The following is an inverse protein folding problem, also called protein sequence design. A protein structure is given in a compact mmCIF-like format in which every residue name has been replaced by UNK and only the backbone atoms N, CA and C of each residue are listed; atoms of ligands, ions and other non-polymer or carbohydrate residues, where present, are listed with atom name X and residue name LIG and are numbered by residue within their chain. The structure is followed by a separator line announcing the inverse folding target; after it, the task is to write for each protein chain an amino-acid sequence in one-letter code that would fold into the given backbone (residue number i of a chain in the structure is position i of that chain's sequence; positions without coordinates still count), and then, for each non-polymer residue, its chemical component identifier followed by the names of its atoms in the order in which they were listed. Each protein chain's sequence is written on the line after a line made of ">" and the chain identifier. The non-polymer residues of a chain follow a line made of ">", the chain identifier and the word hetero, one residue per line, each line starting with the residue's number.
data_IF_838559851049
#
_entry.id   IF_838559851049
#
_cell.length_a   1.000
_cell.length_b   1.000
_cell.length_c   1.000
_cell.angle_alpha   90.00
_cell.angle_beta   90.00
_cell.angle_gamma   90.00
#
_symmetry.space_group_name_H-M   'P 1'
#
loop_
_entity.id
_entity.type
_entity.pdbx_description
1 polymer ?
#
# COMPACT_ATOMS: atom_id res chain seq x y z
N UNK A 1 23.53 -2.72 9.99
CA UNK A 1 22.96 -2.50 8.96
C UNK A 1 21.39 -3.63 8.55
N UNK A 2 21.30 -4.37 9.45
CA UNK A 2 19.86 -5.30 9.54
C UNK A 2 19.08 -4.90 10.42
N UNK A 3 19.06 -3.69 10.26
CA UNK A 3 18.22 -3.08 11.69
C UNK A 3 16.71 -2.92 10.39
N UNK A 4 17.35 -1.78 9.12
CA UNK A 4 16.23 -1.45 8.18
C UNK A 4 15.09 -2.65 7.50
N UNK A 5 16.11 -4.06 6.72
CA UNK A 5 15.13 -4.88 6.01
C UNK A 5 14.67 -5.61 6.88
N UNK A 6 14.92 -6.13 8.18
CA UNK A 6 13.56 -6.64 9.53
C UNK A 6 12.59 -5.18 9.61
N UNK A 7 12.64 -3.59 9.57
CA UNK A 7 11.65 -3.43 9.75
C UNK A 7 10.42 -3.06 8.25
N UNK A 8 11.28 -3.41 7.36
CA UNK A 8 10.73 -3.62 6.02
C UNK A 8 9.83 -4.57 5.89
N UNK A 9 10.48 -5.53 6.51
CA UNK A 9 9.90 -7.40 6.43
C UNK A 9 8.40 -7.03 7.74
N UNK A 10 8.99 -6.82 8.82
CA UNK A 10 7.96 -6.37 9.97
C UNK A 10 6.48 -5.56 9.04
N UNK A 11 6.78 -4.76 8.56
CA UNK A 11 5.93 -3.49 7.66
C UNK A 11 4.87 -4.43 6.75
N UNK A 12 5.70 -5.37 5.92
CA UNK A 12 4.93 -5.92 4.65
C UNK A 12 4.09 -6.86 5.65
N UNK A 13 4.75 -7.23 6.41
CA UNK A 13 4.19 -8.47 7.18
C UNK A 13 2.80 -7.69 8.25
N UNK A 14 2.70 -6.73 8.67
CA UNK A 14 1.85 -6.10 9.07
C UNK A 14 0.64 -5.71 8.37
N UNK A 15 0.60 -5.17 7.56
CA UNK A 15 0.40 -4.69 6.14
C UNK A 15 -0.55 -5.96 5.72
N UNK A 16 0.15 -7.19 5.49
CA UNK A 16 -0.48 -8.08 4.84
C UNK A 16 -1.50 -9.07 5.38
N UNK A 17 -1.12 -9.29 6.92
CA UNK A 17 -2.07 -9.22 7.81
C UNK A 17 -3.71 -8.64 8.01
N UNK A 18 -2.85 -7.11 8.24
CA UNK A 18 -4.06 -5.93 8.39
C UNK A 18 -4.98 -6.49 7.35
N UNK A 19 -4.82 -6.39 6.08
CA UNK A 19 -5.87 -6.47 4.89
C UNK A 19 -6.79 -7.58 4.84
N UNK A 20 -5.96 -8.80 5.27
CA UNK A 20 -6.45 -9.79 5.07
C UNK A 20 -7.57 -10.09 6.00
N UNK A 21 -6.89 -9.63 7.31
CA UNK A 21 -8.03 -9.47 8.53
C UNK A 21 -9.19 -9.11 7.71
N UNK A 22 -9.24 -7.88 7.55
CA UNK A 22 -10.45 -6.62 7.34
C UNK A 22 -11.16 -7.18 6.61
N UNK A 23 -10.43 -7.34 5.15
CA UNK A 23 -11.04 -7.68 3.96
C UNK A 23 -10.67 -8.99 2.87
N UNK A 24 -10.36 -10.10 3.81
CA UNK A 24 -10.05 -11.38 2.97
C UNK A 24 -10.50 -11.70 1.80
N UNK A 25 -12.24 -11.47 1.26
CA UNK A 25 -12.74 -11.56 0.35
C UNK A 25 -12.10 -10.77 -1.30
N UNK A 26 -12.09 -9.51 -0.77
CA UNK A 26 -11.23 -8.30 -1.42
C UNK A 26 -9.90 -8.38 -1.49
N UNK A 27 -9.40 -9.06 -0.29
CA UNK A 27 -7.77 -9.22 -0.58
C UNK A 27 -7.58 -10.28 -1.66
N UNK A 28 -8.32 -11.68 -1.51
CA UNK A 28 -7.71 -12.61 -2.59
C UNK A 28 -8.40 -12.18 -4.00
N UNK A 29 -9.65 -11.76 -3.97
CA UNK A 29 -9.89 -10.85 -5.37
C UNK A 29 -8.55 -10.29 -6.46
N UNK A 30 -8.02 -9.25 -5.85
CA UNK A 30 -7.15 -8.22 -5.66
C UNK A 30 -5.67 -9.02 -6.02
N UNK A 31 -5.57 -9.91 -5.22
CA UNK A 31 -4.85 -11.12 -5.43
C UNK A 31 -4.66 -11.90 -6.91
N UNK A 32 -5.63 -12.09 -6.80
CA UNK A 32 -5.86 -12.85 -8.59
C UNK A 32 -5.87 -11.56 -9.28
N UNK A 33 -6.22 -10.97 -8.77
CA UNK A 33 -6.29 -9.54 -10.44
C UNK A 33 -5.14 -9.08 -10.88
N UNK A 34 -4.15 -9.03 -9.66
CA UNK A 34 -2.80 -8.52 -9.97
C UNK A 34 -1.78 -9.83 -10.02
N UNK A 35 -1.84 -10.85 -10.28
CA UNK A 35 -1.08 -11.87 -10.59
C UNK A 35 -1.53 -12.43 -11.97
N UNK A 36 -3.14 -12.05 -12.74
CA UNK A 36 -3.50 -11.97 -13.74
C UNK A 36 -2.85 -11.33 -15.27
N UNK A 37 -2.80 -10.08 -13.95
CA UNK A 37 -2.40 -8.54 -14.94
C UNK A 37 -0.63 -8.22 -15.03
N UNK A 38 -0.40 -8.76 -14.43
CA UNK A 38 0.91 -8.24 -13.74
C UNK A 38 2.01 -9.34 -13.24
N UNK A 39 1.39 -10.73 -13.29
CA UNK A 39 2.60 -11.77 -12.55
C UNK A 39 3.11 -11.67 -11.05
N UNK A 40 2.70 -10.72 -10.35
CA UNK A 40 2.82 -10.20 -9.04
C UNK A 40 2.03 -10.36 -7.98
N UNK A 41 2.23 -10.46 -6.86
CA UNK A 41 1.48 -10.50 -5.81
C UNK A 41 0.99 -9.03 -5.17
N UNK A 42 -0.24 -8.78 -4.76
CA UNK A 42 -0.80 -7.42 -4.74
C UNK A 42 -0.05 -6.49 -4.13
N UNK A 43 0.76 -7.21 -3.09
CA UNK A 43 1.65 -6.43 -2.31
C UNK A 43 2.89 -6.00 -2.94
N UNK A 44 3.55 -7.17 -3.24
CA UNK A 44 4.87 -6.46 -4.13
C UNK A 44 4.49 -5.69 -5.59
N UNK A 45 3.08 -5.67 -5.94
CA UNK A 45 2.56 -4.79 -7.39
C UNK A 45 2.04 -3.63 -6.17
N UNK A 46 1.96 -3.17 -5.12
CA UNK A 46 2.01 -2.14 -3.84
C UNK A 46 3.34 -1.27 -4.23
N UNK A 47 4.29 -2.36 -3.63
CA UNK A 47 5.63 -1.92 -3.24
C UNK A 47 6.63 -1.62 -4.61
N UNK A 48 6.09 -2.25 -5.50
CA UNK A 48 7.43 -2.17 -6.98
C UNK A 48 6.79 -1.35 -7.89
N UNK A 49 5.40 -1.22 -8.22
CA UNK A 49 4.49 -0.46 -9.26
C UNK A 49 3.51 0.43 -8.90
N UNK A 50 3.16 0.80 -7.48
CA UNK A 50 1.65 1.32 -6.59
C UNK A 50 0.70 2.26 -7.67
N UNK A 51 1.34 2.78 -8.88
CA UNK A 51 0.61 3.47 -9.85
C UNK A 51 -0.54 2.27 -10.53
N UNK A 52 0.42 1.26 -10.98
CA UNK A 52 -0.28 -0.02 -12.30
C UNK A 52 -1.75 -0.40 -10.51
N UNK A 53 -1.25 -0.81 -9.43
CA UNK A 53 -2.27 -0.89 -8.43
C UNK A 53 -3.51 -0.15 -8.51
N UNK A 54 -3.51 0.93 -8.67
CA UNK A 54 -4.15 1.72 -8.15
C UNK A 54 -4.99 1.72 -9.71
N UNK A 55 -4.08 1.57 -11.08
CA UNK A 55 -4.82 1.55 -12.29
C UNK A 55 -6.04 0.10 -12.28
N UNK A 56 -5.44 -0.68 -11.33
CA UNK A 56 -6.34 -1.87 -11.39
C UNK A 56 -7.38 -1.25 -10.40
N UNK A 57 -7.46 -0.78 -9.59
CA UNK A 57 -8.53 -0.34 -8.05
C UNK A 57 -9.20 0.39 -9.48
N UNK A 58 -8.95 1.58 -10.33
CA UNK A 58 -9.77 2.76 -10.97
C UNK A 58 -10.69 1.54 -12.49
N UNK A 59 -9.89 0.34 -12.60
CA UNK A 59 -10.65 -0.08 -13.83
C UNK A 59 -11.80 -0.96 -13.15
N UNK A 60 -11.81 -1.51 -11.99
CA UNK A 60 -12.83 -2.49 -11.44
C UNK A 60 -13.40 -1.51 -10.72
N UNK A 61 -13.42 -0.47 -10.00
CA UNK A 61 -14.19 0.26 -9.62
C UNK A 61 -14.99 1.40 -10.56
N UNK A 62 -14.61 1.78 -11.50
CA UNK A 62 -15.23 2.96 -12.55
C UNK A 62 -15.38 4.50 -12.43
N UNK A 63 -15.00 4.53 -11.42
CA UNK A 63 -14.42 5.96 -10.91
C UNK A 63 -13.27 5.94 -9.97
N UNK A 64 -13.36 7.16 -10.48
CA UNK A 64 -11.87 7.65 -9.37
C UNK A 64 -12.21 7.92 -7.68
N UNK A 65 -13.25 8.35 -7.84
CA UNK A 65 -14.15 8.61 -6.31
C UNK A 65 -13.98 7.43 -5.85
N UNK A 66 -15.13 6.39 -6.33
CA UNK A 66 -14.90 4.60 -5.79
C UNK A 66 -13.44 4.35 -5.55
N UNK A 67 -12.39 4.60 -6.53
CA UNK A 67 -10.85 4.12 -6.54
C UNK A 67 -9.97 4.49 -5.39
N UNK A 68 -9.85 5.65 -5.13
CA UNK A 68 -9.45 6.84 -4.42
C UNK A 68 -10.06 5.82 -2.67
N UNK A 69 -11.40 5.96 -2.61
CA UNK A 69 -12.24 5.09 -1.27
C UNK A 69 -11.68 4.04 -0.92
N UNK A 70 -11.75 2.87 -2.03
CA UNK A 70 -11.16 2.03 -1.93
C UNK A 70 -9.71 1.57 -1.87
N UNK A 71 -9.02 2.26 -2.57
CA UNK A 71 -7.52 2.30 -2.24
C UNK A 71 -7.08 3.20 -0.86
N UNK A 72 -7.90 3.91 -0.14
CA UNK A 72 -7.76 4.62 1.36
C UNK A 72 -8.19 3.68 2.27
N UNK A 73 -9.12 2.56 2.03
CA UNK A 73 -9.34 1.94 2.94
C UNK A 73 -8.45 0.53 2.93
N UNK A 74 -8.18 0.13 1.99
CA UNK A 74 -7.99 -1.44 1.65
C UNK A 74 -6.16 -0.89 1.86
N UNK A 75 -5.88 -0.15 1.71
CA UNK A 75 -4.02 0.22 1.35
C UNK A 75 -3.41 1.17 2.28
N UNK A 76 -4.03 2.15 2.06
CA UNK A 76 -3.46 3.39 3.22
C UNK A 76 -3.64 3.29 4.16
N UNK A 77 -5.01 3.41 4.72
CA UNK A 77 -5.32 3.36 6.08
C UNK A 77 -4.60 2.49 6.97
N UNK A 78 -4.50 0.88 6.18
CA UNK A 78 -3.63 0.28 7.15
C UNK A 78 -2.09 0.17 6.85
N UNK A 79 -1.30 1.01 5.77
CA UNK A 79 -0.30 1.84 5.96
C UNK A 79 0.48 2.34 7.09
N UNK A 80 -0.77 3.85 7.40
CA UNK A 80 -0.70 4.23 8.23
C UNK A 80 -0.98 4.06 9.71
N UNK A 81 -1.39 2.89 9.76
CA UNK A 81 -2.10 1.71 11.09
C UNK A 81 -0.64 1.39 11.64
N UNK A 82 -0.07 0.49 10.23
CA UNK A 82 1.47 -0.29 10.61
C UNK A 82 2.55 0.50 10.92
N UNK A 83 2.66 1.69 10.55
CA UNK A 83 3.50 2.80 10.75
C UNK A 83 3.42 3.36 12.19
N UNK A 84 2.12 3.14 12.92
CA UNK A 84 2.19 4.01 13.62
C UNK A 84 2.29 5.66 13.89
N UNK A 85 1.98 6.37 12.76
CA UNK A 85 2.56 7.35 12.54
C UNK A 85 1.03 8.21 12.06
N UNK A 86 0.79 8.92 12.68
CA UNK A 86 -0.90 9.94 12.70
C UNK A 86 -0.18 10.83 11.46
N UNK A 87 0.96 11.20 11.50
CA UNK A 87 1.43 12.41 10.52
C UNK A 87 1.30 12.07 9.43
N UNK A 88 1.44 11.24 8.75
CA UNK A 88 1.71 10.75 7.29
C UNK A 88 -0.08 10.88 6.63
N UNK A 89 0.17 11.55 5.98
CA UNK A 89 -0.58 12.16 5.41
C UNK A 89 -1.30 11.17 4.19
N UNK A 90 -2.61 11.10 4.06
CA UNK A 90 -3.58 10.09 3.78
C UNK A 90 -3.53 10.39 1.88
N UNK A 91 -3.88 11.92 2.09
CA UNK A 91 -3.97 12.64 0.61
C UNK A 91 -2.17 12.22 0.07
N UNK A 92 -1.39 12.67 0.76
CA UNK A 92 -0.11 12.61 -0.07
C UNK A 92 0.07 10.73 -0.43
N UNK A 93 -0.18 10.00 0.34
CA UNK A 93 0.07 8.84 -0.20
C UNK A 93 -0.50 8.73 -1.20
N UNK A 94 -2.14 9.08 -1.33
CA UNK A 94 -2.81 8.52 -2.37
C UNK A 94 -2.40 9.36 -3.94
N UNK A 95 -1.91 10.85 -3.37
CA UNK A 95 -1.54 11.46 -4.43
C UNK A 95 -0.22 10.58 -5.03
N UNK A 96 1.13 10.48 -4.19
CA UNK A 96 1.69 9.44 -4.57
C UNK A 96 1.72 8.10 -5.56
N UNK A 97 0.44 7.62 -4.73
CA UNK A 97 -0.01 6.22 -5.37
C UNK A 97 -0.23 6.54 -6.95
N UNK A 98 -1.31 7.63 -7.39
CA UNK A 98 -1.67 8.02 -8.30
C UNK A 98 -0.91 8.71 -9.25
N UNK A 99 0.48 9.17 -8.83
CA UNK A 99 1.59 9.50 -9.44
C UNK A 99 2.09 9.03 -10.57
N UNK A 100 1.90 7.30 -10.52
CA UNK A 100 2.66 6.11 -10.72
C UNK A 100 4.07 6.83 -10.93
N UNK A 101 4.97 7.08 -9.88
CA UNK A 101 5.80 7.56 -9.50
C UNK A 101 6.17 6.59 -8.11
N UNK A 102 6.28 5.00 -8.45
CA UNK A 102 6.56 4.42 -7.77
C UNK A 102 7.55 4.74 -6.72
N UNK A 103 8.88 5.28 -7.06
CA UNK A 103 9.86 5.46 -6.38
C UNK A 103 9.65 6.74 -4.73
N UNK A 104 8.95 7.40 -5.28
CA UNK A 104 8.04 8.53 -4.43
C UNK A 104 7.59 8.16 -3.25
N UNK A 105 6.30 7.27 -3.75
CA UNK A 105 5.27 6.53 -2.67
C UNK A 105 6.54 5.85 -2.03
N UNK A 106 7.60 4.79 -1.93
CA UNK A 106 8.54 4.03 -1.81
C UNK A 106 9.12 5.13 -0.20
N UNK A 107 10.02 6.34 -1.21
CA UNK A 107 10.32 6.97 -0.40
C UNK A 107 9.77 7.79 0.77
N UNK A 108 8.10 7.85 0.94
CA UNK A 108 7.27 8.37 1.81
C UNK A 108 7.29 7.11 2.87
N UNK A 109 7.25 5.95 2.59
CA UNK A 109 6.66 4.75 3.34
C UNK A 109 8.64 4.56 4.17
N UNK A 110 9.77 4.81 3.43
CA UNK A 110 11.06 4.61 4.20
C UNK A 110 11.32 5.90 5.40
N UNK A 111 10.71 6.98 5.16
CA UNK A 111 10.70 8.09 5.84
C UNK A 111 9.97 7.94 7.27
N UNK A 112 8.88 6.87 7.19
CA UNK A 112 8.40 7.30 8.02
C UNK A 112 8.87 6.10 9.48
N UNK A 113 9.38 4.63 7.91
CA UNK A 113 10.08 3.67 9.00
C UNK A 113 11.30 3.68 9.60
N UNK A 114 12.31 4.88 9.02
CA UNK A 114 13.32 5.27 9.84
C UNK A 114 12.90 6.44 10.79
N UNK A 115 12.13 7.00 11.27
CA UNK A 115 11.66 7.74 11.89
C UNK A 115 11.01 7.31 13.37
N UNK A 116 10.64 5.98 13.50
CA UNK A 116 10.14 5.45 14.31
C UNK A 116 10.91 4.82 15.37
N UNK A 117 11.77 5.52 15.71
CA UNK A 117 12.97 5.75 16.78
C UNK A 117 13.14 6.25 17.94
N UNK A 118 11.93 7.50 17.87
CA UNK A 118 12.15 8.58 19.14
C UNK A 118 10.18 8.53 19.50
N UNK A 119 10.08 7.79 20.60
CA UNK A 119 8.86 7.62 21.44
C UNK A 119 9.28 7.03 22.61
#
# INVERSE_FOLDING_TARGET
>A
MASSEARLEEFRSCLYNHIRSRAPGIFSFLELACLRSYGVGVLDLLFEFPGRLYELLLRYYGSTEAADYAATIIFLNPIVECLGDVRLSREELLASLKSFNGRYFLELISRYLGSTNES
#
